data_IF_175821786521
#
_entry.id   IF_175821786521
#
_cell.length_a   1.000
_cell.length_b   1.000
_cell.length_c   1.000
_cell.angle_alpha   90.00
_cell.angle_beta   90.00
_cell.angle_gamma   90.00
#
_symmetry.space_group_name_H-M   'P 1'
#
loop_
_entity.id
_entity.type
_entity.pdbx_description
1 polymer ?
#
# COMPACT_ATOMS: atom_id res chain seq x y z
N UNK A 1 4.13 6.78 -13.71
CA UNK A 1 3.94 7.30 -11.68
C UNK A 1 4.73 8.61 -12.17
N UNK A 2 4.27 9.65 -11.41
CA UNK A 2 5.53 10.92 -10.74
C UNK A 2 5.39 11.04 -9.50
N UNK A 3 6.46 10.72 -8.99
CA UNK A 3 7.17 10.86 -7.60
C UNK A 3 7.96 12.51 -7.48
N UNK A 4 7.17 13.15 -6.78
CA UNK A 4 7.45 14.95 -6.59
C UNK A 4 8.14 15.16 -4.83
N UNK A 5 8.97 15.23 -4.57
CA UNK A 5 9.17 15.52 -3.37
C UNK A 5 7.88 16.54 -2.52
N UNK A 6 7.79 16.10 -1.34
CA UNK A 6 6.76 17.23 -0.97
C UNK A 6 7.95 17.96 0.17
N UNK A 7 6.75 19.01 0.27
CA UNK A 7 7.53 20.39 0.96
C UNK A 7 7.41 20.53 2.54
N UNK A 8 7.03 21.31 3.49
CA UNK A 8 7.13 21.89 4.70
C UNK A 8 5.51 21.81 4.43
N UNK A 9 4.90 22.88 3.61
CA UNK A 9 3.39 23.01 3.59
C UNK A 9 2.71 21.83 2.79
N UNK A 10 3.46 21.22 2.20
CA UNK A 10 2.60 19.77 1.94
C UNK A 10 2.49 18.74 3.04
N UNK A 11 4.08 18.40 4.12
CA UNK A 11 3.68 17.59 4.80
C UNK A 11 2.87 18.01 6.16
N UNK A 12 2.68 19.64 6.35
CA UNK A 12 1.54 19.95 7.55
C UNK A 12 -0.15 19.52 6.80
N UNK A 13 -0.03 19.49 5.24
CA UNK A 13 -1.57 19.44 5.22
C UNK A 13 -1.76 17.81 4.71
N UNK A 14 -0.83 16.97 4.40
CA UNK A 14 -0.93 15.36 4.84
C UNK A 14 -1.63 15.08 6.11
N UNK A 15 -0.45 15.77 7.41
CA UNK A 15 -0.95 15.43 8.75
C UNK A 15 -2.43 15.57 9.31
N UNK A 16 -2.43 16.67 8.47
CA UNK A 16 -4.35 17.18 8.38
C UNK A 16 -5.05 16.71 8.20
N UNK A 17 -4.68 16.03 6.81
CA UNK A 17 -5.74 14.99 5.87
C UNK A 17 -5.87 13.87 6.42
N UNK A 18 -4.69 13.46 7.56
CA UNK A 18 -4.77 11.85 7.96
C UNK A 18 -5.01 12.14 9.34
N UNK A 19 -5.65 13.13 9.99
CA UNK A 19 -5.39 13.13 11.55
C UNK A 19 -6.98 12.59 11.96
N UNK A 20 -7.23 11.69 12.78
CA UNK A 20 -8.12 10.79 12.91
C UNK A 20 -7.95 9.15 12.68
N UNK A 21 -7.12 9.15 11.42
CA UNK A 21 -6.90 7.96 10.73
C UNK A 21 -5.79 6.78 11.15
N UNK A 22 -5.64 6.98 12.93
CA UNK A 22 -4.74 6.19 13.85
C UNK A 22 -5.13 5.03 13.61
N UNK A 23 -6.41 3.92 13.64
CA UNK A 23 -6.74 2.99 13.50
C UNK A 23 -6.36 2.40 12.43
N UNK A 24 -6.64 2.92 11.09
CA UNK A 24 -6.00 2.59 10.17
C UNK A 24 -4.79 2.25 9.86
N UNK A 25 -4.14 3.09 10.15
CA UNK A 25 -2.58 2.73 10.19
C UNK A 25 -2.11 1.89 10.82
N UNK A 26 -2.57 1.74 12.12
CA UNK A 26 -1.77 1.01 13.29
C UNK A 26 -2.41 -0.25 13.03
N UNK A 27 -3.72 -0.68 12.38
CA UNK A 27 -4.08 -2.32 12.08
C UNK A 27 -3.35 -3.30 10.85
N UNK A 28 -2.41 -2.63 10.29
CA UNK A 28 -1.88 -3.33 9.29
C UNK A 28 -0.09 -2.97 9.78
N UNK A 29 0.51 -3.97 8.96
CA UNK A 29 2.36 -3.97 9.24
C UNK A 29 2.75 -2.67 9.09
N UNK A 30 3.62 -2.19 10.39
CA UNK A 30 4.07 -1.00 10.05
C UNK A 30 5.09 -0.11 9.34
N UNK A 31 6.26 -1.79 8.45
CA UNK A 31 7.00 -1.88 7.81
C UNK A 31 5.63 -1.33 6.11
N UNK A 32 4.33 -1.73 6.04
CA UNK A 32 3.47 -1.00 4.60
C UNK A 32 3.38 -0.41 4.96
N UNK A 33 2.80 0.16 6.08
CA UNK A 33 2.59 1.72 6.36
C UNK A 33 3.85 2.43 5.94
N UNK A 34 4.60 2.16 6.50
CA UNK A 34 6.39 2.94 6.13
C UNK A 34 6.45 2.74 4.59
N UNK A 35 6.20 1.44 3.75
CA UNK A 35 6.41 2.06 2.39
C UNK A 35 5.25 2.89 1.66
N UNK A 36 3.82 2.88 1.89
CA UNK A 36 2.98 3.81 1.88
C UNK A 36 3.52 5.24 1.90
N UNK A 37 4.20 5.46 2.81
CA UNK A 37 4.13 6.90 3.15
C UNK A 37 5.75 7.47 2.22
N UNK A 38 6.25 6.03 1.96
CA UNK A 38 7.45 6.71 1.22
C UNK A 38 6.84 7.32 -0.44
N UNK A 39 6.05 6.37 -0.89
CA UNK A 39 4.65 6.73 -2.20
C UNK A 39 4.46 7.97 -1.63
N UNK A 40 4.05 8.46 -0.93
CA UNK A 40 2.85 9.66 -0.27
C UNK A 40 4.30 10.65 -0.29
N UNK A 41 5.57 11.01 -0.17
CA UNK A 41 6.54 11.05 0.15
C UNK A 41 7.65 11.68 -1.52
N UNK A 42 7.02 10.89 -2.00
CA UNK A 42 7.31 11.19 -3.60
C UNK A 42 8.82 10.17 -3.75
N UNK A 43 9.01 9.16 -2.97
CA UNK A 43 10.06 7.85 -3.22
C UNK A 43 9.04 6.81 -3.80
N UNK A 44 9.86 6.12 -5.04
CA UNK A 44 9.58 5.06 -5.09
C UNK A 44 9.74 3.65 -4.48
N UNK A 45 8.22 3.04 -4.25
CA UNK A 45 8.82 1.59 -3.65
C UNK A 45 8.74 0.71 -4.62
N UNK A 46 9.19 0.30 -5.39
CA UNK A 46 9.18 -1.04 -6.15
C UNK A 46 7.98 -2.09 -5.67
N UNK A 47 8.71 -2.79 -4.48
CA UNK A 47 8.03 -3.38 -4.52
C UNK A 47 6.32 -3.58 -3.59
N UNK A 48 6.21 -1.86 -3.70
CA UNK A 48 4.51 -1.99 -3.28
C UNK A 48 3.71 -2.63 -3.71
N UNK A 49 3.64 -3.14 -4.67
CA UNK A 49 2.06 -3.55 -5.54
C UNK A 49 2.27 -5.12 -4.79
N UNK A 50 3.33 -5.79 -5.30
CA UNK A 50 3.52 -7.58 -4.30
C UNK A 50 2.96 -7.23 -3.19
N UNK A 51 3.56 -6.26 -1.86
CA UNK A 51 2.78 -6.07 -0.55
C UNK A 51 0.80 -5.58 -0.47
N UNK A 52 0.71 -5.09 -1.41
CA UNK A 52 -0.68 -5.21 -1.87
C UNK A 52 -1.35 -5.59 -2.10
N UNK A 53 -0.83 -6.78 -3.22
CA UNK A 53 -1.94 -8.21 -3.23
C UNK A 53 -1.61 -9.20 -1.78
N UNK A 54 -0.46 -9.04 -1.33
CA UNK A 54 -0.24 -9.94 -0.17
C UNK A 54 -1.51 -9.61 0.95
N UNK A 55 -1.66 -8.44 1.25
CA UNK A 55 -2.37 -7.72 2.32
C UNK A 55 -4.00 -8.09 2.29
N UNK A 56 -4.32 -8.04 1.02
CA UNK A 56 -5.51 -7.83 -0.03
C UNK A 56 -6.08 -8.51 -0.17
N UNK A 57 -5.59 -9.94 -0.18
CA UNK A 57 -5.51 -12.09 -0.65
C UNK A 57 -5.29 -12.13 0.75
N UNK A 58 -5.11 -11.70 1.78
CA UNK A 58 -5.49 -12.09 3.46
C UNK A 58 -6.55 -12.52 4.02
N UNK A 59 -6.94 -13.48 4.77
CA UNK A 59 -7.91 -13.24 5.59
C UNK A 59 -8.37 -12.80 6.18
N UNK A 60 -6.88 -12.33 6.93
CA UNK A 60 -6.50 -11.19 8.45
C UNK A 60 -6.87 -9.71 8.25
N UNK A 61 -5.81 -9.72 6.97
CA UNK A 61 -5.67 -8.53 6.62
C UNK A 61 -6.42 -7.22 5.48
N UNK A 62 -7.17 -8.23 4.92
CA UNK A 62 -7.99 -8.01 3.73
C UNK A 62 -9.21 -6.65 4.27
N UNK A 63 -9.89 -6.75 5.10
CA UNK A 63 -10.72 -5.71 5.78
C UNK A 63 -10.15 -4.65 6.02
N UNK A 64 -9.06 -4.34 6.70
CA UNK A 64 -7.56 -3.26 7.30
C UNK A 64 -7.64 -2.92 6.09
N UNK A 65 -6.77 -3.81 5.03
CA UNK A 65 -6.43 -2.95 3.71
C UNK A 65 -7.17 -1.99 3.26
N UNK A 66 -8.36 -2.69 2.97
CA UNK A 66 -9.49 -1.76 2.12
C UNK A 66 -10.07 -0.89 2.92
N UNK A 67 -9.78 -0.84 4.23
CA UNK A 67 -10.41 0.74 5.08
C UNK A 67 -9.48 1.70 4.81
N UNK A 68 -8.16 1.38 4.93
CA UNK A 68 -7.08 2.27 4.45
C UNK A 68 -7.02 2.61 3.02
N UNK A 69 -7.07 2.03 2.23
CA UNK A 69 -7.56 2.17 1.07
C UNK A 69 -8.72 3.16 0.83
N UNK A 70 -9.39 2.78 1.35
CA UNK A 70 -11.08 4.25 1.55
C UNK A 70 -10.38 5.18 2.22
N UNK A 71 -9.48 5.21 3.25
CA UNK A 71 -9.60 6.75 4.22
C UNK A 71 -7.78 7.48 3.45
N UNK A 72 -7.41 6.57 2.42
CA UNK A 72 -6.47 7.17 1.48
C UNK A 72 -7.03 8.08 0.47
N UNK A 73 -8.14 7.64 -0.05
CA UNK A 73 -9.09 8.14 -1.27
C UNK A 73 -9.80 9.31 -0.30
N UNK A 74 -10.20 9.44 0.70
CA UNK A 74 -11.07 10.26 1.35
C UNK A 74 -9.34 11.34 1.29
N UNK A 75 -8.60 11.30 1.56
CA UNK A 75 -7.62 12.60 2.01
C UNK A 75 -7.56 12.82 0.51
N UNK A 76 -7.23 11.93 -0.32
CA UNK A 76 -6.68 12.31 -1.73
C UNK A 76 -7.95 13.22 -2.43
N UNK A 77 -9.58 12.96 -2.27
CA UNK A 77 -10.73 14.22 -2.47
C UNK A 77 -11.05 15.08 -1.66
N UNK A 78 -10.15 15.47 -0.44
CA UNK A 78 -10.57 16.67 0.57
C UNK A 78 -9.24 17.48 0.29
N UNK A 79 -8.07 17.01 -0.55
CA UNK A 79 -6.99 18.06 -0.90
C UNK A 79 -7.34 18.92 -1.78
N UNK A 80 -6.88 20.23 -1.40
CA UNK A 80 -6.75 21.68 -2.47
C UNK A 80 -5.78 20.89 -3.76
N UNK A 81 -6.24 20.28 -4.54
CA UNK A 81 -5.15 20.02 -5.55
C UNK A 81 -4.24 21.48 -6.28
N UNK A 82 -4.85 22.58 -6.30
CA UNK A 82 -4.26 23.61 -6.60
C UNK A 82 -3.49 24.46 -6.02
N UNK A 83 -3.31 24.02 -4.47
CA UNK A 83 -2.38 24.53 -3.74
C UNK A 83 -1.33 23.11 -3.48
N UNK A 84 -1.91 22.47 -3.35
CA UNK A 84 -0.69 20.61 -2.95
C UNK A 84 -0.86 20.10 -3.71
N UNK A 85 -0.47 20.36 -5.34
CA UNK A 85 -0.10 19.40 -6.13
C UNK A 85 0.54 18.57 -6.35
N UNK A 86 1.68 18.38 -5.70
CA UNK A 86 2.47 17.46 -5.40
C UNK A 86 2.31 15.92 -4.36
N UNK A 87 1.76 16.81 -3.42
CA UNK A 87 1.05 15.48 -2.48
C UNK A 87 -0.26 14.78 -2.91
N UNK A 88 -0.85 15.94 -3.70
CA UNK A 88 -2.22 15.29 -5.05
C UNK A 88 -1.53 14.34 -5.28
N UNK A 89 -0.61 14.51 -6.39
CA UNK A 89 0.09 13.33 -7.35
C UNK A 89 0.41 12.01 -6.88
N UNK A 90 1.02 12.75 -5.75
CA UNK A 90 1.46 11.18 -4.86
C UNK A 90 0.90 10.72 -3.78
N UNK A 91 -0.51 11.08 -3.80
CA UNK A 91 -1.30 10.09 -2.73
C UNK A 91 -2.67 9.09 -4.28
N UNK A 92 -2.05 10.14 -5.27
CA UNK A 92 -3.03 9.41 -6.14
C UNK A 92 -1.82 8.16 -6.99
N UNK A 93 -0.73 8.33 -7.11
CA UNK A 93 0.21 7.10 -7.29
C UNK A 93 0.01 6.23 -6.15
N UNK A 94 -0.57 6.30 -4.63
CA UNK A 94 -0.52 5.53 -3.90
C UNK A 94 -1.66 4.97 -3.75
N UNK A 95 -2.85 5.27 -4.41
CA UNK A 95 -3.65 4.94 -4.63
C UNK A 95 -4.07 3.93 -5.80
N UNK A 96 -2.71 4.09 -6.73
CA UNK A 96 -3.04 3.27 -7.89
C UNK A 96 -2.13 1.85 -7.07
N UNK A 97 -1.44 1.74 -6.70
CA UNK A 97 -0.98 0.90 -5.90
C UNK A 97 -1.92 -0.33 -4.94
N UNK A 98 -2.98 0.66 -4.24
CA UNK A 98 -3.84 0.20 -3.06
C UNK A 98 -4.94 -0.38 -4.00
N UNK A 99 -5.21 -0.01 -5.09
CA UNK A 99 -6.51 -0.76 -6.09
C UNK A 99 -6.26 -1.56 -6.82
N UNK A 100 -4.53 -1.50 -7.24
CA UNK A 100 -4.61 -2.35 -8.44
C UNK A 100 -4.50 -4.29 -7.97
N UNK A 101 -5.11 -4.49 -6.62
CA UNK A 101 -4.81 -5.53 -6.30
C UNK A 101 -7.06 -6.03 -6.60
N UNK A 102 -7.44 -5.18 -6.60
CA UNK A 102 -9.24 -4.96 -6.28
C UNK A 102 -9.66 -4.99 -7.61
N UNK A 103 -8.71 -4.24 -8.55
CA UNK A 103 -9.08 -3.83 -10.56
C UNK A 103 -9.08 -5.54 -10.80
N UNK A 104 -7.85 -6.00 -10.21
CA UNK A 104 -7.28 -7.47 -10.83
C UNK A 104 -7.45 -8.32 -10.24
N UNK A 105 -8.36 -8.53 -9.12
CA UNK A 105 -8.74 -9.66 -8.98
C UNK A 105 -8.74 -10.92 -9.84
N UNK A 106 -9.40 -10.52 -11.02
CA UNK A 106 -9.29 -11.44 -12.09
C UNK A 106 -8.33 -12.16 -12.82
N UNK A 107 -7.36 -11.16 -12.88
CA UNK A 107 -6.12 -11.43 -13.88
C UNK A 107 -5.35 -12.60 -13.12
N UNK A 108 -5.45 -13.58 -14.20
CA UNK A 108 -4.79 -14.76 -13.88
C UNK A 108 -3.43 -14.42 -13.79
N UNK A 109 -2.50 -13.51 -14.87
CA UNK A 109 -1.33 -12.69 -14.86
C UNK A 109 -0.62 -12.41 -13.91
N UNK A 110 -1.74 -11.66 -13.35
CA UNK A 110 -1.13 -11.03 -11.99
C UNK A 110 -0.95 -11.81 -10.63
N UNK A 111 -1.90 -12.43 -10.94
CA UNK A 111 -1.85 -13.13 -9.91
C UNK A 111 -0.60 -14.35 -9.71
N UNK A 112 -0.03 -14.99 -10.95
CA UNK A 112 0.88 -15.92 -11.39
C UNK A 112 1.64 -14.81 -10.49
N UNK A 113 1.83 -13.65 -11.23
CA UNK A 113 3.55 -12.70 -10.99
C UNK A 113 3.69 -12.93 -9.73
N UNK A 114 2.74 -12.73 -8.86
CA UNK A 114 2.41 -12.17 -6.97
C UNK A 114 2.83 -13.33 -6.53
N UNK A 115 2.45 -14.38 -6.64
CA UNK A 115 2.63 -15.73 -6.26
C UNK A 115 3.91 -16.02 -6.32
N UNK A 116 4.36 -15.94 -7.48
CA UNK A 116 6.18 -16.13 -7.51
C UNK A 116 6.66 -15.35 -7.09
N UNK A 117 6.13 -13.96 -7.65
CA UNK A 117 7.37 -12.94 -6.27
C UNK A 117 7.59 -13.63 -4.86
N UNK A 118 6.27 -13.84 -4.25
CA UNK A 118 6.26 -14.50 -2.64
C UNK A 118 6.69 -15.42 -2.72
N UNK A 119 6.51 -16.40 -3.48
CA UNK A 119 7.42 -17.61 -3.38
C UNK A 119 9.03 -18.18 -3.16
N UNK A 120 9.26 -17.07 -4.12
CA UNK A 120 10.95 -16.85 -4.39
C UNK A 120 11.15 -16.31 -2.89
N UNK A 121 10.61 -15.31 -2.42
CA UNK A 121 11.04 -14.30 -1.19
C UNK A 121 11.18 -15.61 -0.10
N UNK A 122 9.36 -16.35 -0.03
CA UNK A 122 9.64 -17.41 1.35
C UNK A 122 10.07 -18.21 1.24
N UNK A 123 10.72 -18.71 0.34
CA UNK A 123 11.65 -20.27 0.19
C UNK A 123 13.13 -20.16 0.99
N UNK A 124 13.54 -19.07 0.66
CA UNK A 124 14.72 -18.53 1.15
C UNK A 124 14.71 -17.83 2.61
N UNK A 125 13.62 -18.00 3.28
CA UNK A 125 13.47 -17.17 4.72
C UNK A 125 12.98 -18.03 5.59
N UNK A 126 13.70 -18.56 6.38
CA UNK A 126 13.29 -19.26 7.29
C UNK A 126 11.91 -18.47 8.62
N UNK A 127 12.01 -17.25 8.57
CA UNK A 127 11.13 -16.38 9.45
C UNK A 127 10.31 -16.59 8.92
N UNK A 128 10.57 -16.23 7.15
CA UNK A 128 8.70 -15.61 6.43
C UNK A 128 8.51 -17.23 6.63
N UNK A 129 8.96 -18.29 6.39
CA UNK A 129 8.10 -19.81 6.34
C UNK A 129 7.52 -19.73 7.37
N UNK A 130 7.54 -20.04 8.59
CA UNK A 130 7.73 -20.07 9.94
C UNK A 130 6.06 -19.24 10.32
N UNK A 131 5.93 -17.83 10.02
CA UNK A 131 4.28 -17.04 9.90
C UNK A 131 3.44 -17.31 9.42
N UNK A 132 2.22 -17.53 9.71
CA UNK A 132 0.86 -18.13 9.13
C UNK A 132 0.63 -17.47 7.89
N UNK A 133 0.18 -16.17 8.14
CA UNK A 133 0.10 -15.33 6.85
C UNK A 133 1.16 -15.88 5.61
N UNK A 134 2.34 -16.55 5.69
CA UNK A 134 3.46 -16.56 4.37
C UNK A 134 2.93 -18.20 4.13
N UNK A 135 2.29 -18.67 5.00
CA UNK A 135 2.16 -20.46 4.41
C UNK A 135 1.36 -20.55 3.21
N UNK A 136 0.62 -19.63 2.82
CA UNK A 136 0.22 -19.64 1.24
C UNK A 136 0.84 -19.67 0.42
N UNK A 137 2.28 -19.46 0.43
CA UNK A 137 3.27 -19.56 -0.93
C UNK A 137 4.46 -20.29 -0.58
N UNK A 138 4.29 -21.12 0.47
CA UNK A 138 4.99 -22.10 0.93
C UNK A 138 4.72 -23.93 0.43
N UNK A 139 3.09 -24.06 0.08
CA UNK A 139 2.71 -25.17 -0.02
C UNK A 139 2.08 -24.93 -1.72
N UNK A 140 2.19 -25.81 -2.15
CA UNK A 140 2.37 -26.21 -3.88
C UNK A 140 1.10 -26.70 -3.67
#
# INVERSE_FOLDING_TARGET
>A
MIFSPLDHYDLKEYHRLTKGMEVEFLSLPSSFIHHCEQIVFGNEYKDLSYFCFHLYTDTFYREHYERLSQAMEYAYNEIDRTQFKNLANNLANLLIFLREPMVRENDDEYKTENLQYWRDMVKDDELLMSKKEFRKYVLK
#
